data_IF_853542596027
#
_entry.id   IF_853542596027
#
_cell.length_a   1.000
_cell.length_b   1.000
_cell.length_c   1.000
_cell.angle_alpha   90.00
_cell.angle_beta   90.00
_cell.angle_gamma   90.00
#
_symmetry.space_group_name_H-M   'P 1'
#
loop_
_entity.id
_entity.type
_entity.pdbx_description
1 polymer ?
#
# COMPACT_ATOMS: atom_id res chain seq x y z
N UNK A 1 -33.31 -6.10 -59.24
CA UNK A 1 -32.76 -6.80 -59.19
C UNK A 1 -31.27 -6.40 -60.11
N UNK A 2 -30.15 -6.44 -58.66
CA UNK A 2 -29.03 -6.06 -59.01
C UNK A 2 -27.90 -7.43 -59.72
N UNK A 3 -27.25 -7.77 -60.17
CA UNK A 3 -26.50 -8.84 -60.29
C UNK A 3 -25.50 -8.80 -59.26
N UNK A 4 -25.69 -10.71 -58.58
CA UNK A 4 -23.93 -10.76 -57.92
C UNK A 4 -23.55 -11.45 -58.95
N UNK A 5 -21.79 -11.83 -58.40
CA UNK A 5 -20.84 -12.14 -58.99
C UNK A 5 -19.84 -12.78 -58.88
N UNK A 6 -19.89 -14.11 -59.02
CA UNK A 6 -18.04 -14.67 -58.40
C UNK A 6 -17.31 -14.54 -57.11
N UNK A 7 -17.52 -16.13 -56.53
CA UNK A 7 -17.05 -17.24 -56.53
C UNK A 7 -15.28 -17.17 -56.11
N UNK A 8 -14.31 -18.05 -55.59
CA UNK A 8 -14.01 -18.73 -54.46
C UNK A 8 -12.47 -18.82 -54.04
N UNK A 9 -12.46 -19.56 -52.75
CA UNK A 9 -11.19 -20.19 -52.42
C UNK A 9 -9.95 -19.51 -52.38
N UNK A 10 -9.40 -19.76 -50.41
CA UNK A 10 -8.22 -20.41 -50.70
C UNK A 10 -8.15 -20.22 -49.27
N UNK A 11 -8.04 -21.39 -48.11
CA UNK A 11 -6.75 -21.68 -47.46
C UNK A 11 -6.95 -23.20 -46.54
N UNK A 12 -6.63 -23.74 -47.09
CA UNK A 12 -6.30 -25.50 -45.98
C UNK A 12 -6.03 -25.24 -44.96
N UNK A 13 -6.99 -25.94 -44.13
CA UNK A 13 -6.62 -26.68 -42.68
C UNK A 13 -6.66 -28.21 -42.82
N UNK A 14 -5.45 -28.24 -42.94
CA UNK A 14 -5.43 -30.17 -42.66
C UNK A 14 -3.77 -29.91 -41.26
N UNK A 15 -4.11 -30.38 -40.13
CA UNK A 15 -3.32 -31.46 -39.64
C UNK A 15 -3.51 -31.93 -38.18
N UNK A 16 -4.27 -33.16 -38.92
CA UNK A 16 -3.93 -34.92 -37.36
C UNK A 16 -4.27 -34.81 -35.98
N UNK A 17 -4.99 -35.00 -35.40
CA UNK A 17 -4.78 -35.62 -34.20
C UNK A 17 -4.10 -36.62 -33.67
N UNK A 18 -3.20 -36.62 -32.93
CA UNK A 18 -2.82 -37.99 -32.04
C UNK A 18 -2.49 -37.63 -30.55
N UNK A 19 -3.23 -38.11 -29.91
CA UNK A 19 -2.73 -38.45 -28.27
C UNK A 19 -1.85 -40.25 -28.69
N UNK A 20 -0.76 -39.94 -27.59
CA UNK A 20 -1.13 -41.19 -26.78
C UNK A 20 -0.17 -40.40 -25.58
N UNK A 21 -1.15 -40.38 -24.33
CA UNK A 21 -1.41 -41.65 -23.20
C UNK A 21 0.24 -41.84 -22.23
N UNK A 22 0.02 -41.31 -20.96
CA UNK A 22 0.56 -41.61 -19.41
C UNK A 22 1.83 -41.05 -19.13
N UNK A 23 2.03 -40.24 -18.14
CA UNK A 23 2.96 -39.98 -17.52
C UNK A 23 3.14 -38.68 -15.88
N UNK A 24 2.99 -39.64 -15.18
CA UNK A 24 3.30 -39.07 -13.97
C UNK A 24 2.08 -37.79 -13.04
N UNK A 25 1.34 -38.09 -12.12
CA UNK A 25 1.22 -37.02 -11.13
C UNK A 25 2.44 -36.78 -9.98
N UNK A 26 3.47 -36.06 -10.74
CA UNK A 26 3.87 -35.28 -9.30
C UNK A 26 3.01 -34.38 -8.44
N UNK A 27 2.76 -35.12 -7.20
CA UNK A 27 2.13 -34.00 -6.15
C UNK A 27 3.31 -33.26 -5.71
N UNK A 28 3.13 -32.29 -6.40
CA UNK A 28 4.29 -31.14 -6.05
C UNK A 28 3.16 -30.36 -5.24
N UNK A 29 4.15 -30.44 -3.80
CA UNK A 29 3.40 -29.24 -2.95
C UNK A 29 3.54 -28.05 -3.32
N UNK A 30 2.63 -27.47 -3.04
CA UNK A 30 1.89 -25.80 -3.51
C UNK A 30 3.24 -25.47 -2.74
N UNK A 31 4.25 -24.44 -3.63
CA UNK A 31 5.31 -23.70 -2.89
C UNK A 31 4.48 -22.38 -2.81
N UNK A 32 4.70 -21.99 -1.77
CA UNK A 32 3.80 -20.71 -1.15
C UNK A 32 4.30 -19.49 -1.97
N UNK A 33 3.35 -19.03 -2.11
CA UNK A 33 2.84 -17.72 -3.45
C UNK A 33 4.22 -16.80 -3.18
N UNK A 34 5.02 -16.73 -4.00
CA UNK A 34 6.00 -15.75 -4.08
C UNK A 34 5.81 -14.54 -3.68
N UNK A 35 6.18 -14.26 -2.88
CA UNK A 35 5.70 -12.87 -2.31
C UNK A 35 6.03 -11.54 -2.82
N UNK A 36 4.69 -10.43 -3.64
CA UNK A 36 5.09 -9.73 -4.60
C UNK A 36 6.14 -9.14 -3.94
N UNK A 37 6.97 -8.65 -5.52
CA UNK A 37 8.22 -7.77 -4.99
C UNK A 37 7.88 -6.40 -4.65
N UNK A 38 8.15 -5.91 -3.69
CA UNK A 38 7.98 -4.37 -3.13
C UNK A 38 7.83 -3.30 -4.66
N UNK A 39 6.97 -2.49 -4.46
CA UNK A 39 6.83 -1.57 -5.80
C UNK A 39 7.85 -0.60 -5.90
N UNK A 40 7.92 -0.24 -7.17
CA UNK A 40 9.16 0.33 -7.72
C UNK A 40 9.60 1.92 -6.79
N UNK A 41 8.16 2.31 -6.39
CA UNK A 41 8.48 3.73 -5.47
C UNK A 41 8.35 3.28 -3.96
N UNK A 42 8.55 2.33 -3.43
CA UNK A 42 8.49 1.57 -2.41
C UNK A 42 9.96 2.44 -1.71
N UNK A 43 9.94 2.90 0.11
CA UNK A 43 10.82 3.12 0.70
C UNK A 43 11.41 2.08 1.24
N UNK A 44 12.45 1.89 1.40
CA UNK A 44 13.52 0.63 2.54
C UNK A 44 14.12 1.71 3.37
N UNK A 45 13.07 1.59 4.94
CA UNK A 45 13.69 1.68 6.23
C UNK A 45 14.27 0.96 6.97
N UNK A 46 15.85 1.38 7.71
CA UNK A 46 16.62 0.33 8.31
C UNK A 46 15.96 0.82 9.81
N UNK A 47 15.79 -0.01 10.82
CA UNK A 47 15.12 -0.54 11.81
C UNK A 47 16.00 -0.81 13.06
N UNK A 48 15.75 -1.15 13.76
CA UNK A 48 17.00 -1.73 14.95
C UNK A 48 15.54 -2.45 16.12
N UNK A 49 15.44 -3.53 16.24
CA UNK A 49 14.40 -3.92 17.60
C UNK A 49 15.15 -4.68 18.54
N UNK A 50 15.02 -4.73 19.85
CA UNK A 50 15.38 -5.13 20.80
C UNK A 50 14.61 -6.12 21.42
N UNK A 51 14.88 -7.78 21.25
CA UNK A 51 14.05 -8.56 21.95
C UNK A 51 15.17 -9.25 23.16
N UNK A 52 14.62 -9.77 24.39
CA UNK A 52 15.53 -10.06 25.31
C UNK A 52 16.64 -9.83 24.95
N UNK A 53 17.26 -8.87 24.88
CA UNK A 53 18.56 -8.47 25.25
C UNK A 53 19.30 -8.06 23.76
N UNK A 54 19.00 -9.00 22.50
CA UNK A 54 19.16 -9.68 21.26
C UNK A 54 19.09 -8.38 20.49
N UNK A 55 19.56 -7.74 20.13
CA UNK A 55 19.74 -6.63 18.90
C UNK A 55 19.28 -7.20 17.35
N UNK A 56 18.37 -6.85 16.92
CA UNK A 56 17.36 -7.93 15.35
C UNK A 56 17.94 -6.08 14.71
N UNK A 57 18.38 -6.30 13.60
CA UNK A 57 18.12 -5.40 12.31
C UNK A 57 17.11 -5.70 11.55
N UNK A 58 16.05 -5.02 10.88
CA UNK A 58 14.87 -5.23 10.36
C UNK A 58 15.32 -4.27 9.54
N UNK A 59 14.20 -4.37 8.22
CA UNK A 59 14.31 -3.28 7.11
C UNK A 59 12.80 -2.96 6.83
N UNK A 60 12.11 -2.49 7.05
CA UNK A 60 10.47 -1.88 6.79
C UNK A 60 10.63 -1.29 5.78
N UNK A 61 9.85 -1.88 4.67
CA UNK A 61 9.07 -1.45 3.09
C UNK A 61 7.74 -0.58 3.17
N UNK A 62 7.85 1.00 2.67
CA UNK A 62 6.95 1.81 3.00
C UNK A 62 6.54 2.16 1.56
N UNK A 63 5.55 2.03 1.29
CA UNK A 63 4.44 2.50 0.24
C UNK A 63 3.99 4.13 0.19
N UNK A 64 4.82 5.02 -0.36
CA UNK A 64 4.57 6.41 0.09
C UNK A 64 3.75 7.15 -1.42
N UNK A 65 2.50 7.79 -1.34
CA UNK A 65 2.13 7.75 -2.76
C UNK A 65 1.41 9.30 -2.44
N UNK A 66 1.28 10.48 -3.73
CA UNK A 66 0.57 11.22 -3.73
C UNK A 66 -0.49 11.39 -4.93
N UNK A 67 -1.72 11.15 -5.01
CA UNK A 67 -2.98 11.17 -5.47
C UNK A 67 -3.85 12.37 -5.22
N UNK A 68 -4.11 13.44 -6.24
CA UNK A 68 -5.43 14.12 -6.11
C UNK A 68 -5.41 15.53 -4.97
N UNK A 69 -4.15 15.45 -4.46
CA UNK A 69 -4.17 16.42 -2.91
C UNK A 69 -3.89 15.37 -1.91
N UNK A 70 -4.02 14.46 -1.79
CA UNK A 70 -4.15 13.12 -1.16
C UNK A 70 -2.53 12.39 -0.97
N UNK A 71 -2.03 12.75 0.53
CA UNK A 71 -1.09 11.53 0.88
C UNK A 71 -1.28 10.13 1.19
N UNK A 72 -0.63 9.31 0.53
CA UNK A 72 -0.87 7.56 1.16
C UNK A 72 0.29 7.20 1.87
N UNK A 73 0.30 6.36 2.82
CA UNK A 73 1.51 5.82 3.33
C UNK A 73 0.32 3.85 3.52
N UNK A 74 1.49 3.05 2.65
CA UNK A 74 0.55 1.90 2.30
C UNK A 74 -1.20 1.57 1.79
N UNK A 75 -1.61 2.55 1.38
CA UNK A 75 -3.07 2.85 1.04
C UNK A 75 -3.77 3.71 2.17
N UNK A 76 -3.10 4.14 3.14
CA UNK A 76 -3.58 4.82 4.33
C UNK A 76 -3.25 6.45 4.03
N UNK A 77 -4.44 7.31 4.00
CA UNK A 77 -4.43 8.26 3.71
C UNK A 77 -4.24 9.47 5.38
N UNK A 78 -3.34 10.14 4.87
CA UNK A 78 -2.47 10.89 5.76
C UNK A 78 -2.46 12.29 6.01
N UNK A 79 -3.37 12.88 6.50
CA UNK A 79 -3.45 14.43 6.82
C UNK A 79 -2.23 15.59 6.98
N UNK A 80 -2.39 16.58 6.78
CA UNK A 80 -1.05 17.38 6.74
C UNK A 80 -0.53 17.30 8.86
N UNK A 81 0.43 17.95 8.92
CA UNK A 81 0.97 17.79 10.68
C UNK A 81 1.27 16.43 10.70
N UNK A 82 1.61 15.58 12.20
CA UNK A 82 2.24 14.22 12.76
C UNK A 82 0.51 13.31 12.79
N UNK A 83 0.70 12.51 12.29
CA UNK A 83 0.05 11.12 12.10
C UNK A 83 0.91 9.89 12.48
N UNK A 84 0.32 8.97 13.71
CA UNK A 84 0.70 7.90 13.68
C UNK A 84 -0.27 7.04 13.27
N UNK A 85 -0.22 6.05 12.37
CA UNK A 85 -0.49 4.81 11.65
C UNK A 85 -0.25 3.55 12.05
N UNK A 86 -0.74 2.60 12.47
CA UNK A 86 -1.02 1.59 12.18
C UNK A 86 -1.11 0.24 11.04
N UNK A 87 -0.32 0.05 10.38
CA UNK A 87 -0.69 -0.84 8.90
C UNK A 87 0.37 -2.20 8.84
N UNK A 88 -0.05 -2.57 7.87
CA UNK A 88 1.02 -3.97 7.81
C UNK A 88 1.61 -3.59 6.33
N UNK A 89 2.96 -4.27 6.53
CA UNK A 89 3.41 -4.59 5.54
C UNK A 89 4.77 -5.65 5.24
N UNK A 90 5.50 -4.99 4.52
CA UNK A 90 6.71 -6.03 4.35
C UNK A 90 7.80 -5.90 5.28
N UNK A 91 8.39 -6.72 5.98
CA UNK A 91 9.43 -6.52 6.69
C UNK A 91 10.48 -7.34 6.42
N UNK A 92 12.11 -7.02 6.04
CA UNK A 92 12.98 -7.60 5.94
C UNK A 92 13.88 -8.20 6.99
N UNK A 93 13.91 -9.20 7.45
CA UNK A 93 14.70 -9.27 8.81
C UNK A 93 16.09 -10.14 8.31
N UNK A 94 17.03 -9.41 8.93
CA UNK A 94 18.24 -10.09 8.75
C UNK A 94 19.23 -10.91 10.02
N UNK A 95 18.82 -11.95 9.36
CA UNK A 95 19.42 -12.87 10.50
C UNK A 95 21.01 -12.88 10.87
N UNK A 96 21.38 -13.38 12.62
CA UNK A 96 22.76 -13.14 12.34
C UNK A 96 23.85 -13.81 11.31
N UNK A 97 25.34 -13.40 11.51
CA UNK A 97 26.19 -13.30 10.66
C UNK A 97 26.51 -14.89 10.10
N UNK A 98 26.17 -15.74 10.40
CA UNK A 98 26.30 -16.86 10.68
C UNK A 98 25.70 -17.71 9.22
N UNK A 99 24.13 -16.93 8.74
CA UNK A 99 23.60 -17.12 7.59
C UNK A 99 23.06 -16.25 7.14
N UNK A 100 23.17 -15.86 5.98
CA UNK A 100 22.54 -14.85 4.95
C UNK A 100 20.85 -15.35 4.43
N UNK A 101 20.20 -15.27 4.97
CA UNK A 101 19.25 -15.35 4.94
C UNK A 101 18.29 -14.51 5.02
N UNK A 102 17.97 -13.84 3.85
CA UNK A 102 16.71 -12.72 4.22
C UNK A 102 15.83 -13.66 4.54
N UNK A 103 14.98 -13.41 5.88
CA UNK A 103 13.52 -14.04 6.03
C UNK A 103 12.68 -12.51 5.79
N UNK A 104 11.65 -12.72 4.67
CA UNK A 104 10.54 -11.62 4.34
C UNK A 104 9.61 -12.44 4.68
N UNK A 105 8.76 -11.14 5.42
CA UNK A 105 7.01 -11.45 5.91
C UNK A 105 6.79 -9.91 6.13
N UNK A 106 5.13 -10.46 6.03
CA UNK A 106 4.46 -9.30 6.62
C UNK A 106 3.96 -9.21 8.23
N UNK A 107 4.45 -7.95 8.55
CA UNK A 107 4.29 -7.81 10.09
C UNK A 107 3.39 -6.13 10.15
N UNK A 108 2.77 -6.26 11.53
CA UNK A 108 2.59 -4.73 11.52
C UNK A 108 3.52 -3.88 12.38
N UNK A 109 3.55 -2.40 12.00
CA UNK A 109 4.21 -1.51 11.64
C UNK A 109 3.32 -0.45 12.61
N UNK A 110 3.64 0.09 13.57
CA UNK A 110 3.36 1.62 13.58
C UNK A 110 4.66 3.02 13.41
N UNK A 111 4.00 3.30 12.62
CA UNK A 111 4.53 4.22 11.87
C UNK A 111 4.03 6.17 12.52
N UNK A 112 5.17 6.76 12.42
CA UNK A 112 4.36 8.09 12.73
C UNK A 112 5.07 9.25 11.17
N UNK A 113 4.27 9.83 10.86
CA UNK A 113 4.20 10.30 9.36
C UNK A 113 3.89 11.88 9.82
N UNK A 114 5.39 12.96 9.68
CA UNK A 114 4.78 13.98 8.91
C UNK A 114 4.41 14.64 7.59
N UNK A 115 3.47 14.91 7.28
CA UNK A 115 2.88 15.85 5.88
C UNK A 115 3.28 17.24 6.43
N UNK A 116 4.35 18.00 5.85
CA UNK A 116 3.98 19.51 5.51
C UNK A 116 4.10 19.99 4.29
N UNK A 117 3.17 20.81 4.27
CA UNK A 117 2.73 21.58 2.50
C UNK A 117 3.30 22.99 2.96
N UNK A 118 4.17 22.94 2.25
CA UNK A 118 4.98 24.21 1.49
C UNK A 118 4.18 24.85 0.45
N UNK A 119 3.37 25.93 0.43
CA UNK A 119 3.30 27.13 -1.02
C UNK A 119 4.67 28.26 -1.13
N UNK A 120 5.34 27.25 -2.12
CA UNK A 120 6.25 28.26 -3.12
C UNK A 120 5.89 29.18 -3.68
N UNK A 121 5.09 30.28 -3.52
CA UNK A 121 4.53 31.04 -4.07
C UNK A 121 3.06 31.70 -3.92
N UNK A 122 2.80 32.46 -3.02
CA UNK A 122 1.44 33.57 -2.92
C UNK A 122 0.90 33.35 -4.37
N UNK A 123 -0.37 32.67 -4.58
CA UNK A 123 -1.48 32.65 -5.70
C UNK A 123 -0.99 31.67 -6.80
N UNK A 124 -0.38 30.93 -6.56
CA UNK A 124 0.30 29.66 -7.70
C UNK A 124 -0.20 28.65 -6.81
N UNK A 125 -0.04 27.58 -7.89
CA UNK A 125 -0.66 26.02 -7.26
C UNK A 125 0.64 24.93 -7.62
N UNK A 126 1.97 26.06 -7.18
CA UNK A 126 3.09 25.34 -7.44
C UNK A 126 3.56 25.11 -5.53
N UNK A 127 3.38 23.86 -5.15
CA UNK A 127 3.47 23.85 -3.73
C UNK A 127 4.79 22.57 -3.63
N UNK A 128 5.67 22.87 -2.01
CA UNK A 128 6.25 21.88 -1.67
C UNK A 128 5.79 20.93 -0.92
N UNK A 129 5.80 19.43 -1.17
CA UNK A 129 5.41 18.22 -0.12
C UNK A 129 6.49 17.79 0.81
N UNK A 130 6.64 17.96 2.14
CA UNK A 130 7.68 17.20 3.05
C UNK A 130 6.97 16.71 3.64
N UNK A 131 7.57 14.94 3.50
CA UNK A 131 7.04 13.95 4.36
C UNK A 131 8.37 13.16 4.78
N UNK A 132 8.24 13.37 6.65
CA UNK A 132 9.19 12.21 7.32
C UNK A 132 8.31 11.07 7.96
N UNK A 133 8.80 10.21 7.81
CA UNK A 133 9.11 9.08 8.73
C UNK A 133 9.49 8.97 10.02
N UNK A 134 8.61 8.03 10.99
CA UNK A 134 10.02 7.27 12.25
C UNK A 134 8.93 6.06 12.05
N UNK A 135 9.71 4.59 12.26
CA UNK A 135 9.11 3.38 12.33
C UNK A 135 9.03 3.60 13.90
N UNK A 136 8.38 3.24 14.43
CA UNK A 136 7.94 3.68 15.68
C UNK A 136 7.82 2.17 16.83
N UNK A 137 7.30 1.06 16.28
CA UNK A 137 6.88 0.05 16.39
C UNK A 137 6.94 -1.28 15.17
N UNK A 138 7.75 -2.31 15.78
CA UNK A 138 7.28 -3.23 14.73
C UNK A 138 6.48 -4.37 16.05
N UNK A 139 5.36 -5.68 15.39
CA UNK A 139 4.55 -6.38 15.76
C UNK A 139 4.66 -6.46 17.20
N UNK A 140 4.28 -4.82 17.92
CA UNK A 140 4.47 -4.94 19.54
C UNK A 140 5.56 -4.78 19.98
N UNK A 141 6.44 -4.64 19.20
CA UNK A 141 8.18 -4.25 20.09
C UNK A 141 8.25 -2.97 19.52
N UNK A 142 8.91 -2.22 20.79
CA UNK A 142 10.08 -0.79 20.13
C UNK A 142 10.74 -1.44 19.29
N UNK A 143 10.86 0.01 18.05
CA UNK A 143 11.62 -0.15 17.25
C UNK A 143 12.40 1.19 17.25
N UNK A 144 13.94 0.93 17.01
CA UNK A 144 14.57 2.22 17.21
C UNK A 144 15.46 2.64 15.81
N UNK A 145 14.61 3.57 15.04
CA UNK A 145 15.51 4.19 13.67
C UNK A 145 16.44 5.24 14.02
N UNK A 146 17.55 5.00 13.23
CA UNK A 146 18.93 6.28 13.48
C UNK A 146 18.48 6.71 12.34
N UNK A 147 18.07 6.73 11.39
CA UNK A 147 18.34 7.88 9.82
C UNK A 147 16.52 8.16 9.64
N UNK A 148 15.58 9.17 8.60
CA UNK A 148 14.84 9.57 8.36
C UNK A 148 14.91 9.72 7.35
N UNK A 149 13.97 8.68 6.53
CA UNK A 149 13.23 9.23 5.28
C UNK A 149 12.95 10.23 4.90
N UNK A 150 13.34 11.70 4.63
CA UNK A 150 12.81 12.69 3.65
C UNK A 150 12.15 12.38 2.30
N UNK A 151 11.35 13.10 2.00
CA UNK A 151 10.21 12.82 0.68
C UNK A 151 10.27 14.19 0.26
N UNK A 152 10.48 14.50 -0.68
CA UNK A 152 9.92 15.96 -1.31
C UNK A 152 9.23 15.65 -2.81
N UNK A 153 7.86 16.54 -2.34
CA UNK A 153 7.20 16.27 -3.97
C UNK A 153 6.75 17.43 -3.90
N UNK A 154 7.11 18.14 -5.37
CA UNK A 154 6.81 19.20 -6.28
C UNK A 154 5.71 18.92 -6.55
N UNK A 155 4.82 19.79 -6.27
CA UNK A 155 2.92 19.69 -6.99
C UNK A 155 3.06 21.19 -7.57
N UNK A 156 2.40 20.70 -8.70
CA UNK A 156 1.62 21.58 -9.78
C UNK A 156 0.23 21.34 -9.92
N UNK A 157 -0.83 22.42 -9.80
CA UNK A 157 -2.10 21.96 -9.86
C UNK A 157 -2.42 20.31 -10.12
N UNK A 158 -2.06 20.14 -8.36
CA UNK A 158 -2.39 18.60 -7.82
C UNK A 158 -1.24 17.79 -8.76
N UNK A 159 -0.78 17.61 -9.65
CA UNK A 159 -0.18 17.11 -10.24
C UNK A 159 1.60 16.73 -10.13
N UNK A 160 1.92 15.69 -9.78
CA UNK A 160 3.50 15.52 -9.17
C UNK A 160 4.47 16.13 -10.21
N UNK A 161 5.64 17.12 -10.18
CA UNK A 161 6.32 17.84 -10.87
C UNK A 161 7.34 17.13 -10.64
N UNK A 162 7.79 16.78 -9.52
CA UNK A 162 8.87 16.27 -9.09
C UNK A 162 8.64 15.42 -7.76
N UNK A 163 9.39 14.10 -8.09
CA UNK A 163 9.73 13.75 -6.41
C UNK A 163 11.50 13.39 -6.32
N UNK A 164 12.01 13.80 -5.53
CA UNK A 164 13.01 13.48 -4.17
C UNK A 164 13.09 12.68 -3.15
N UNK A 165 13.85 12.07 -2.57
CA UNK A 165 14.21 11.49 -1.18
C UNK A 165 16.03 11.54 -1.37
N UNK A 166 15.41 11.90 0.42
CA UNK A 166 16.64 12.15 1.16
C UNK A 166 16.92 11.29 2.62
N UNK A 167 18.04 11.05 2.96
CA UNK A 167 18.57 10.49 4.29
C UNK A 167 19.21 11.68 5.40
N UNK A 168 18.40 11.15 6.33
CA UNK A 168 18.65 12.30 7.28
C UNK A 168 19.20 12.11 8.36
N UNK A 169 19.87 12.31 9.70
CA UNK A 169 19.54 11.31 10.87
C UNK A 169 18.04 12.13 11.79
N UNK A 170 17.48 10.55 12.36
CA UNK A 170 16.21 11.00 12.88
C UNK A 170 16.21 12.42 13.51
N UNK A 171 17.14 12.68 14.73
CA UNK A 171 17.61 13.90 15.43
C UNK A 171 17.42 15.02 15.01
N UNK A 172 18.04 15.47 13.29
CA UNK A 172 17.66 16.60 12.88
C UNK A 172 16.70 16.94 12.14
N UNK A 173 15.60 15.89 12.45
CA UNK A 173 14.01 15.43 11.47
C UNK A 173 13.33 16.89 12.12
N UNK A 174 12.32 17.47 11.47
CA UNK A 174 11.18 17.97 12.27
C UNK A 174 10.09 16.98 12.75
N UNK A 175 10.50 16.24 12.41
CA UNK A 175 9.38 14.98 12.84
C UNK A 175 9.68 14.55 14.29
N UNK A 176 10.98 14.54 14.69
CA UNK A 176 11.63 14.19 16.22
C UNK A 176 11.14 15.49 17.10
N UNK A 177 11.15 16.67 16.37
CA UNK A 177 10.99 18.01 17.13
C UNK A 177 10.01 18.29 17.71
N UNK A 178 8.84 17.40 17.11
CA UNK A 178 7.47 17.46 17.11
C UNK A 178 6.99 16.42 18.40
N UNK A 179 6.12 16.65 19.84
CA UNK A 179 5.93 15.80 20.60
C UNK A 179 4.86 14.97 20.41
N UNK A 180 5.25 13.58 20.77
CA UNK A 180 4.69 12.50 20.13
C UNK A 180 2.86 12.32 20.89
N UNK A 181 2.39 13.87 21.51
CA UNK A 181 1.57 13.39 22.41
C UNK A 181 0.71 14.25 21.71
N UNK A 182 1.28 14.93 20.45
CA UNK A 182 0.37 15.85 19.67
C UNK A 182 -0.03 15.37 18.49
N UNK A 183 0.43 13.76 18.23
CA UNK A 183 0.35 12.87 17.08
C UNK A 183 -1.35 12.84 16.66
N UNK A 184 -1.49 13.06 15.95
CA UNK A 184 -3.46 12.29 15.31
C UNK A 184 -2.94 10.74 15.30
N UNK A 185 -3.96 10.12 15.92
CA UNK A 185 -3.99 8.67 15.50
C UNK A 185 -5.08 8.35 14.46
N UNK A 186 -4.37 7.63 13.67
CA UNK A 186 -5.34 6.77 13.02
C UNK A 186 -5.97 5.75 13.31
N UNK A 187 -7.25 5.60 13.62
CA UNK A 187 -7.51 4.05 13.77
C UNK A 187 -9.27 4.16 12.57
N UNK A 188 -8.69 3.03 12.12
CA UNK A 188 -10.08 2.34 11.49
C UNK A 188 -10.56 2.35 12.09
N UNK A 189 -12.23 2.32 11.95
CA UNK A 189 -13.46 2.57 12.30
C UNK A 189 -13.78 1.59 12.32
N UNK A 190 -13.69 0.44 13.68
CA UNK A 190 -13.81 -1.19 14.01
C UNK A 190 -15.03 -1.49 12.89
N UNK A 191 -14.93 -2.47 12.32
CA UNK A 191 -15.36 -3.04 11.41
C UNK A 191 -15.97 -4.07 12.36
N UNK A 192 -16.00 -3.93 13.85
CA UNK A 192 -16.92 -5.22 14.63
C UNK A 192 -18.67 -4.83 14.66
N UNK A 193 -18.92 -5.46 13.97
CA UNK A 193 -20.37 -6.08 13.49
C UNK A 193 -21.02 -4.94 12.65
N UNK A 194 -21.13 -5.25 11.44
CA UNK A 194 -22.06 -5.11 10.36
C UNK A 194 -23.47 -6.39 11.20
N UNK A 195 -23.48 -5.67 11.93
CA UNK A 195 -25.29 -5.55 11.87
C UNK A 195 -25.69 -5.61 10.71
N UNK A 196 -26.36 -7.02 10.60
CA UNK A 196 -27.36 -6.98 9.17
C UNK A 196 -28.63 -6.34 9.59
N UNK A 197 -28.62 -5.18 9.51
CA UNK A 197 -29.77 -4.68 9.47
C UNK A 197 -30.55 -4.94 8.40
N UNK A 198 -31.59 -6.29 8.45
CA UNK A 198 -31.95 -6.12 7.33
C UNK A 198 -33.40 -5.26 7.43
N UNK A 199 -33.14 -4.09 6.39
CA UNK A 199 -33.96 -3.28 6.27
C UNK A 199 -35.54 -4.07 5.67
N UNK A 200 -36.27 -4.62 6.39
CA UNK A 200 -37.99 -4.97 6.23
C UNK A 200 -38.50 -3.64 5.77
N UNK A 201 -38.94 -3.41 4.31
CA UNK A 201 -39.64 -2.39 4.26
C UNK A 201 -41.15 -2.33 4.79
N UNK A 202 -41.55 -1.26 5.47
CA UNK A 202 -43.28 -1.60 5.81
C UNK A 202 -44.00 -1.88 5.47
N UNK A 203 -44.66 -2.85 5.47
CA UNK A 203 -45.67 -3.44 4.59
C UNK A 203 -47.12 -2.53 4.77
N UNK A 204 -47.67 -1.60 4.10
CA UNK A 204 -48.22 -0.67 4.61
C UNK A 204 -48.39 0.28 2.65
N UNK A 205 -47.90 0.18 1.59
CA UNK A 205 -48.26 0.97 0.76
C UNK A 205 -48.78 0.37 -0.38
N UNK A 206 -50.16 -0.33 -0.64
CA UNK A 206 -50.43 -0.74 -2.27
C UNK A 206 -51.38 -1.16 -2.12
N UNK A 207 -52.50 -0.26 -1.78
CA UNK A 207 -54.43 -0.65 -1.83
C UNK A 207 -54.79 0.35 -2.79
N UNK A 208 -54.70 0.53 -3.98
CA UNK A 208 -55.01 1.49 -4.73
C UNK A 208 -55.70 1.19 -6.14
N UNK A 209 -56.85 0.26 -6.20
CA UNK A 209 -57.60 0.52 -7.07
C UNK A 209 -57.24 0.08 -8.42
N UNK A 210 -57.54 -1.51 -8.43
CA UNK A 210 -57.87 -2.34 -9.85
C UNK A 210 -59.28 -2.03 -10.28
N UNK A 211 -59.77 -1.28 -11.28
CA UNK A 211 -61.19 -1.43 -12.05
C UNK A 211 -60.65 -1.39 -13.37
N UNK A 212 -60.83 -2.41 -14.06
CA UNK A 212 -61.09 -2.62 -15.77
C UNK A 212 -62.13 -1.91 -16.21
N UNK A 213 -62.34 -1.56 -17.44
CA UNK A 213 -63.34 -1.70 -18.34
C UNK A 213 -62.99 -3.26 -19.32
#
# INVERSE_FOLDING_TARGET
MEGAARAPLALRLLFFAALPATGWLTTGTPEPPLLPPAPKDSIRINVTTLEDGEVSKEQVVLNITYESGQVYVNDFPVNSGVTRISCQTLIVKNENLENLEKKEYFGIVTVRILVHEWPMTSGSSLQLIVIQEEIVEIDGKQAQQKDVTEIDILVKNQGIVRRSNYTLPLEESMLYSISRDSDILFTLPNLSKKVLVHCRPPASILSGMWKPL
#
